data_IF_601378316462
#
_entry.id   IF_601378316462
#
_cell.length_a   1.000
_cell.length_b   1.000
_cell.length_c   1.000
_cell.angle_alpha   90.00
_cell.angle_beta   90.00
_cell.angle_gamma   90.00
#
_symmetry.space_group_name_H-M   'P 1'
#
loop_
_entity.id
_entity.type
_entity.pdbx_description
1 polymer ?
#
# COMPACT_ATOMS: atom_id res chain seq x y z
N UNK A 1 13.85 -17.35 6.46
CA UNK A 1 13.32 -16.86 7.68
C UNK A 1 14.77 -15.65 7.87
N UNK A 2 14.55 -14.15 7.79
CA UNK A 2 15.21 -13.12 8.36
C UNK A 2 15.61 -13.30 10.03
N UNK A 3 16.88 -12.53 10.32
CA UNK A 3 16.70 -12.50 11.94
C UNK A 3 16.17 -10.90 12.41
N UNK A 4 15.24 -11.29 13.49
CA UNK A 4 14.55 -9.52 14.00
C UNK A 4 15.21 -8.77 14.20
N UNK A 5 15.19 -7.82 13.54
CA UNK A 5 15.66 -6.56 14.19
C UNK A 5 14.71 -5.73 14.45
N UNK A 6 14.32 -5.02 15.51
CA UNK A 6 13.74 -3.38 15.61
C UNK A 6 13.91 -2.59 14.54
N UNK A 7 13.04 -1.66 14.53
CA UNK A 7 12.99 -0.71 13.60
C UNK A 7 13.79 0.72 14.09
N UNK A 8 14.84 1.15 14.06
CA UNK A 8 15.27 2.36 13.86
C UNK A 8 14.23 3.59 13.71
N UNK A 9 13.62 3.92 14.61
CA UNK A 9 12.95 5.35 14.43
C UNK A 9 13.56 6.36 13.34
N UNK A 10 14.80 6.66 13.37
CA UNK A 10 15.72 7.76 12.70
C UNK A 10 15.81 6.76 11.03
N UNK A 11 16.48 6.16 11.01
CA UNK A 11 16.42 5.09 10.21
C UNK A 11 15.36 4.94 9.24
N UNK A 12 14.16 4.79 9.55
CA UNK A 12 12.90 4.72 9.29
C UNK A 12 11.88 6.40 8.57
N UNK A 13 12.36 7.01 9.29
CA UNK A 13 12.14 8.40 9.30
C UNK A 13 12.84 8.87 7.53
N UNK A 14 14.33 8.47 7.89
CA UNK A 14 14.83 9.03 6.74
C UNK A 14 14.67 8.18 5.50
N UNK A 15 14.65 7.29 5.35
CA UNK A 15 14.15 5.95 4.38
C UNK A 15 12.54 6.99 3.69
N UNK A 16 11.40 6.91 4.89
CA UNK A 16 10.09 7.42 4.34
C UNK A 16 10.19 9.07 3.61
N UNK A 17 11.23 10.03 4.11
CA UNK A 17 10.98 11.14 3.86
C UNK A 17 12.06 11.42 2.30
N UNK A 18 13.30 10.34 2.11
CA UNK A 18 13.81 9.89 0.68
C UNK A 18 12.45 9.48 0.01
N UNK A 19 11.76 8.63 -0.17
CA UNK A 19 10.48 8.65 -0.82
C UNK A 19 9.34 9.47 -1.06
N UNK A 20 9.79 10.53 -0.43
CA UNK A 20 8.77 11.91 -0.69
C UNK A 20 7.82 11.46 0.53
N UNK A 21 7.14 10.76 1.40
CA UNK A 21 6.00 11.06 2.21
C UNK A 21 6.80 11.92 3.77
N UNK A 22 5.53 12.24 3.48
CA UNK A 22 5.39 13.85 4.45
C UNK A 22 4.42 12.86 5.60
N UNK A 23 4.41 13.44 7.11
CA UNK A 23 3.21 13.09 8.01
C UNK A 23 1.69 13.26 7.71
N UNK A 24 0.93 12.41 7.69
CA UNK A 24 -0.19 11.84 7.43
C UNK A 24 -0.94 11.15 8.60
N UNK A 25 -1.32 12.49 9.01
CA UNK A 25 -2.11 11.63 10.34
C UNK A 25 -3.56 11.21 9.93
N UNK A 26 -3.73 9.85 10.38
CA UNK A 26 -5.32 9.25 10.25
C UNK A 26 -6.13 8.67 11.67
N UNK A 27 -7.28 9.61 11.41
CA UNK A 27 -7.96 9.44 12.74
C UNK A 27 -7.85 7.80 12.93
N UNK A 28 -7.81 7.47 14.15
CA UNK A 28 -8.22 6.08 14.29
C UNK A 28 -7.22 5.28 14.08
N UNK A 29 -5.79 5.49 13.44
CA UNK A 29 -4.60 5.10 13.45
C UNK A 29 -3.75 5.33 14.28
N UNK A 30 -3.78 4.17 15.84
CA UNK A 30 -2.91 4.01 16.84
C UNK A 30 -1.31 4.40 16.71
N UNK A 31 -0.63 4.58 15.33
CA UNK A 31 0.68 4.37 14.72
C UNK A 31 0.87 5.66 13.90
N UNK A 32 2.09 5.95 14.27
CA UNK A 32 2.58 7.15 13.43
C UNK A 32 2.34 6.92 11.72
N UNK A 33 1.92 7.62 10.91
CA UNK A 33 1.40 7.61 9.38
C UNK A 33 2.29 8.63 8.64
N UNK A 34 2.39 7.93 7.35
CA UNK A 34 2.92 8.99 6.81
C UNK A 34 2.53 8.78 5.22
N UNK A 35 2.15 9.83 4.16
CA UNK A 35 1.69 9.66 2.98
C UNK A 35 2.30 9.87 1.69
N UNK A 36 2.98 9.34 1.11
CA UNK A 36 2.78 9.99 -0.34
C UNK A 36 1.86 9.71 -1.31
N UNK A 37 2.37 10.99 -1.77
CA UNK A 37 0.75 11.67 -2.27
C UNK A 37 1.11 11.99 -3.96
N UNK A 38 -0.11 10.80 -4.87
CA UNK A 38 -0.50 11.56 -6.33
C UNK A 38 -1.43 11.89 -6.56
N UNK A 39 -1.41 13.96 -6.49
CA UNK A 39 -2.54 14.64 -6.56
C UNK A 39 -3.44 14.27 -7.58
N UNK A 40 -2.68 14.40 -8.71
CA UNK A 40 -3.39 14.22 -10.05
C UNK A 40 -4.40 13.18 -10.33
N UNK A 41 -3.89 12.05 -9.48
CA UNK A 41 -4.46 11.00 -9.72
C UNK A 41 -5.75 10.85 -8.41
N UNK A 42 -5.86 11.63 -7.14
CA UNK A 42 -6.13 11.29 -6.15
C UNK A 42 -5.69 9.83 -5.62
N UNK A 43 -4.63 9.90 -5.68
CA UNK A 43 -3.89 8.43 -4.44
C UNK A 43 -3.04 8.91 -3.41
N UNK A 44 -2.51 7.81 -2.68
CA UNK A 44 -2.14 8.14 -1.47
C UNK A 44 -1.29 6.78 -1.23
N UNK A 45 -0.17 6.59 -1.23
CA UNK A 45 0.68 5.71 -0.05
C UNK A 45 0.57 5.54 1.05
N UNK A 46 -0.14 5.09 2.03
CA UNK A 46 -0.38 5.02 3.24
C UNK A 46 0.86 4.11 3.93
N UNK A 47 1.80 4.98 5.01
CA UNK A 47 2.85 4.19 5.64
C UNK A 47 2.77 4.10 6.90
N UNK A 48 2.30 2.61 7.54
CA UNK A 48 2.44 3.17 8.93
C UNK A 48 3.48 2.49 9.42
N UNK A 49 4.20 3.17 10.60
CA UNK A 49 5.35 3.13 11.14
C UNK A 49 5.54 1.71 11.96
N UNK A 50 4.91 0.99 12.72
CA UNK A 50 4.63 0.00 13.26
C UNK A 50 4.93 0.25 14.66
N UNK A 51 5.37 1.53 15.31
CA UNK A 51 5.22 2.05 16.43
C UNK A 51 4.25 2.99 17.19
N UNK A 52 3.91 3.31 17.69
CA UNK A 52 3.66 4.63 18.69
C UNK A 52 4.52 5.24 19.59
N UNK A 53 3.48 6.37 20.41
CA UNK A 53 4.42 6.94 21.72
C UNK A 53 4.51 5.92 22.19
N UNK A 54 4.26 4.73 22.58
CA UNK A 54 4.42 3.70 23.61
C UNK A 54 5.40 3.14 23.13
N UNK A 55 5.58 3.13 21.80
CA UNK A 55 6.78 1.94 21.88
C UNK A 55 6.80 1.33 20.60
N UNK A 56 7.66 0.21 20.85
CA UNK A 56 7.08 -0.68 19.01
C UNK A 56 6.53 -1.72 20.07
N UNK A 57 5.83 -2.95 19.24
CA UNK A 57 4.72 -3.76 18.84
C UNK A 57 6.24 -4.74 19.51
N UNK A 58 5.26 -5.96 19.90
CA UNK A 58 6.12 -6.97 20.60
C UNK A 58 6.68 -7.97 19.28
N UNK A 59 7.16 -8.85 19.46
CA UNK A 59 7.76 -9.88 18.49
C UNK A 59 6.92 -11.24 18.43
N UNK A 60 6.23 -11.20 16.84
CA UNK A 60 5.36 -11.62 16.14
C UNK A 60 4.24 -11.26 15.76
N UNK A 61 4.62 -9.36 15.97
CA UNK A 61 3.72 -9.04 15.64
C UNK A 61 3.98 -7.99 14.48
N UNK A 62 3.36 -8.18 12.94
CA UNK A 62 3.25 -7.46 12.04
C UNK A 62 3.80 -5.89 12.11
N UNK A 63 4.54 -5.62 10.97
CA UNK A 63 5.38 -4.36 11.52
C UNK A 63 4.83 -2.75 10.74
N UNK A 64 5.35 -2.78 10.00
CA UNK A 64 4.98 -1.93 8.84
C UNK A 64 4.07 -1.82 7.60
N UNK A 65 3.07 -1.07 8.08
CA UNK A 65 1.62 -1.54 6.79
C UNK A 65 1.63 -0.50 6.02
N UNK A 66 1.49 -0.94 4.47
CA UNK A 66 1.63 -0.16 3.65
C UNK A 66 0.25 -0.48 2.65
N UNK A 67 -0.29 0.79 2.41
CA UNK A 67 -1.65 0.78 1.86
C UNK A 67 -1.57 2.00 0.45
N UNK A 68 -2.36 1.72 -0.92
CA UNK A 68 -2.53 2.49 -1.62
C UNK A 68 -4.16 2.35 -1.39
N UNK A 69 -4.23 3.66 -0.73
CA UNK A 69 -5.38 4.53 -0.40
C UNK A 69 -6.06 5.74 -1.78
N UNK A 70 -7.70 5.59 -2.34
CA UNK A 70 -8.07 6.34 -3.09
C UNK A 70 -8.78 7.60 -1.74
N UNK A 71 -8.55 8.96 -2.08
CA UNK A 71 -8.98 10.02 -0.66
C UNK A 71 -10.06 10.66 -2.08
N UNK A 72 -10.83 11.65 -1.31
CA UNK A 72 -11.69 11.99 -1.57
C UNK A 72 -12.19 13.10 -0.68
N UNK A 73 -12.58 14.83 -0.85
CA UNK A 73 -12.81 15.80 -0.29
C UNK A 73 -14.31 15.47 0.66
N UNK A 74 -14.91 14.13 -0.14
CA UNK A 74 -16.55 14.13 0.33
C UNK A 74 -16.42 12.64 0.87
N UNK A 75 -15.50 11.73 0.98
CA UNK A 75 -15.90 10.37 1.53
C UNK A 75 -14.52 10.09 1.90
N UNK A 76 -14.42 8.83 2.88
CA UNK A 76 -13.62 7.89 3.00
C UNK A 76 -12.97 7.73 2.26
N UNK A 77 -11.62 7.47 3.06
CA UNK A 77 -10.93 6.99 2.03
C UNK A 77 -10.95 5.78 1.26
N UNK A 78 -10.94 4.83 -0.01
CA UNK A 78 -11.15 4.15 -0.28
C UNK A 78 -10.07 2.73 -0.70
N UNK A 79 -9.52 1.53 0.28
CA UNK A 79 -8.40 0.92 -0.32
C UNK A 79 -8.36 0.24 -1.43
N UNK A 80 -7.45 0.78 -2.40
CA UNK A 80 -6.99 0.39 -3.83
C UNK A 80 -6.10 -0.65 -3.78
N UNK A 81 -5.26 -1.18 -2.84
CA UNK A 81 -3.84 -1.87 -2.35
C UNK A 81 -3.85 -2.20 -1.08
N UNK A 82 -4.09 -3.41 -0.75
CA UNK A 82 -2.95 -3.48 0.52
C UNK A 82 -2.36 -4.42 0.52
N UNK A 83 -1.02 -4.33 0.77
CA UNK A 83 0.39 -5.14 0.48
C UNK A 83 0.32 -5.75 2.03
N UNK A 84 1.14 -7.21 2.25
CA UNK A 84 1.20 -7.68 3.46
C UNK A 84 2.36 -6.60 4.12
N UNK A 85 1.88 -6.96 5.38
CA UNK A 85 2.63 -5.88 6.05
C UNK A 85 4.17 -6.32 6.21
N UNK A 86 5.42 -5.31 6.18
CA UNK A 86 6.63 -5.68 6.41
C UNK A 86 6.86 -5.89 7.41
N UNK A 87 7.72 -7.15 7.51
CA UNK A 87 8.18 -7.78 8.73
C UNK A 87 9.47 -6.80 9.75
N UNK A 88 9.53 -7.07 10.60
CA UNK A 88 10.57 -6.47 11.65
C UNK A 88 12.04 -7.76 11.38
N UNK A 89 12.45 -7.67 10.45
CA UNK A 89 13.81 -8.13 10.21
C UNK A 89 14.72 -8.00 9.50
N UNK A 90 15.93 -8.07 9.43
CA UNK A 90 17.34 -7.43 9.01
C UNK A 90 16.74 -6.47 7.67
N UNK A 91 16.62 -7.14 6.92
CA UNK A 91 15.98 -7.01 5.90
C UNK A 91 14.57 -5.20 5.11
N UNK A 92 14.29 -5.44 6.67
CA UNK A 92 13.00 -5.01 6.38
C UNK A 92 12.95 -3.43 5.32
N UNK A 93 14.01 -2.79 5.58
CA UNK A 93 13.95 -1.15 4.52
C UNK A 93 14.33 -1.81 3.42
N UNK A 94 14.90 -2.62 3.05
CA UNK A 94 15.05 -2.90 1.58
C UNK A 94 13.73 -3.47 1.10
N UNK A 95 12.71 -4.28 1.67
CA UNK A 95 11.55 -5.06 1.91
C UNK A 95 10.47 -3.68 1.58
N UNK A 96 10.44 -2.76 2.75
CA UNK A 96 9.66 -1.83 2.60
C UNK A 96 10.04 -1.13 0.97
N UNK A 97 11.37 -0.27 0.73
CA UNK A 97 11.73 0.17 -0.13
C UNK A 97 10.85 -0.66 -1.81
N UNK A 98 11.21 -1.88 -1.61
CA UNK A 98 10.80 -2.36 -2.66
C UNK A 98 9.13 -2.70 -3.28
N UNK A 99 8.42 -2.31 -1.87
CA UNK A 99 7.05 -2.64 -1.85
C UNK A 99 6.37 -0.43 -2.33
N UNK A 100 7.28 -0.22 -1.58
CA UNK A 100 6.99 1.56 -2.06
C UNK A 100 7.20 2.00 -3.30
N UNK A 101 8.52 1.18 -4.13
CA UNK A 101 8.74 1.31 -5.82
C UNK A 101 7.52 0.64 -6.51
N UNK A 102 7.29 -0.76 -5.87
CA UNK A 102 5.96 -1.51 -6.57
C UNK A 102 4.64 -0.55 -6.64
N UNK A 103 3.88 -0.06 -5.17
CA UNK A 103 3.39 0.74 -5.36
C UNK A 103 3.71 1.61 -5.90
N UNK A 104 4.50 2.87 -5.60
CA UNK A 104 4.76 3.54 -6.96
C UNK A 104 4.10 3.79 -8.10
N UNK A 105 5.14 2.46 -8.94
CA UNK A 105 4.61 2.07 -10.69
C UNK A 105 3.23 1.46 -10.19
N UNK A 106 2.50 0.91 -9.59
CA UNK A 106 1.12 0.75 -9.55
C UNK A 106 0.28 1.54 -10.02
N UNK A 107 0.16 2.96 -9.07
CA UNK A 107 -0.47 4.20 -9.17
C UNK A 107 -0.83 4.65 -10.41
N UNK A 108 0.49 4.61 -11.02
CA UNK A 108 0.36 5.13 -12.57
C UNK A 108 -0.02 3.96 -13.58
N UNK A 109 0.02 3.07 -13.16
CA UNK A 109 -0.82 2.00 -14.47
C UNK A 109 -2.49 1.51 -13.62
N UNK A 110 -2.61 1.43 -13.01
CA UNK A 110 -4.12 1.25 -12.14
C UNK A 110 -5.30 2.53 -12.86
N UNK A 111 -6.59 1.98 -13.43
CA UNK A 111 -7.21 2.89 -14.14
C UNK A 111 -8.66 2.85 -12.96
N UNK A 112 -9.51 4.05 -13.55
CA UNK A 112 -10.58 4.28 -12.83
C UNK A 112 -11.87 3.35 -13.46
N UNK A 113 -12.57 2.93 -12.97
CA UNK A 113 -14.03 2.51 -13.08
C UNK A 113 -14.18 3.68 -14.29
N UNK A 114 -14.95 3.10 -15.10
CA UNK A 114 -15.29 3.80 -16.33
C UNK A 114 -16.44 4.38 -16.10
N UNK A 115 -17.43 3.77 -15.10
CA UNK A 115 -18.76 3.82 -14.42
C UNK A 115 -19.17 5.08 -13.56
N UNK A 116 -18.31 4.99 -12.54
CA UNK A 116 -18.26 5.52 -10.92
C UNK A 116 -16.81 6.03 -10.47
N UNK A 117 -16.04 6.49 -11.64
CA UNK A 117 -14.74 6.96 -11.59
C UNK A 117 -14.20 6.65 -10.46
N UNK A 118 -14.06 5.89 -9.65
CA UNK A 118 -13.53 5.30 -8.01
C UNK A 118 -12.29 4.42 -8.87
N UNK A 119 -11.15 4.24 -8.67
CA UNK A 119 -10.15 3.43 -8.50
C UNK A 119 -10.21 2.20 -8.53
N UNK A 120 -10.03 1.12 -9.16
CA UNK A 120 -9.97 0.04 -9.78
C UNK A 120 -8.80 -0.48 -8.96
N UNK A 121 -9.41 -1.87 -8.33
CA UNK A 121 -8.04 -2.55 -7.38
C UNK A 121 -7.71 -4.00 -8.31
N UNK A 122 -6.53 -4.80 -8.05
CA UNK A 122 -6.30 -5.35 -8.44
C UNK A 122 -7.44 -6.49 -7.05
N UNK A 123 -7.22 -7.71 -7.92
CA UNK A 123 -8.02 -9.10 -7.35
C UNK A 123 -7.67 -10.14 -7.60
N UNK A 124 -7.20 -11.40 -6.98
CA UNK A 124 -7.24 -12.47 -8.02
C UNK A 124 -8.67 -13.17 -7.27
N UNK A 125 -8.55 -14.19 -8.41
CA UNK A 125 -9.59 -15.47 -8.16
C UNK A 125 -8.72 -16.91 -8.89
N UNK A 126 -8.56 -17.66 -8.11
CA UNK A 126 -7.72 -19.01 -8.81
C UNK A 126 -6.37 -18.11 -9.57
N UNK A 127 -6.05 -18.85 -10.72
CA UNK A 127 -4.74 -18.20 -11.10
C UNK A 127 -4.72 -16.80 -11.94
N UNK A 128 -5.94 -16.32 -11.87
CA UNK A 128 -6.31 -14.73 -13.04
C UNK A 128 -6.15 -13.63 -11.77
N UNK A 129 -5.42 -12.86 -12.47
CA UNK A 129 -5.66 -11.92 -11.55
C UNK A 129 -6.17 -10.66 -12.38
N UNK A 130 -7.01 -9.87 -11.72
CA UNK A 130 -7.50 -8.59 -12.30
C UNK A 130 -8.29 -7.72 -11.85
N UNK A 131 -8.49 -6.16 -12.69
CA UNK A 131 -9.31 -5.16 -12.04
C UNK A 131 -10.21 -5.29 -11.60
N UNK A 132 -10.98 -5.16 -10.33
CA UNK A 132 -12.25 -5.20 -9.59
C UNK A 132 -12.48 -3.70 -9.34
N UNK A 133 -13.77 -2.94 -9.58
CA UNK A 133 -14.41 -1.76 -8.73
C UNK A 133 -14.07 -2.12 -7.55
N UNK A 134 -13.20 -0.68 -6.96
CA UNK A 134 -13.19 -0.39 -5.44
C UNK A 134 -14.64 -0.39 -4.59
N UNK A 135 -15.00 0.72 -5.01
CA UNK A 135 -16.54 0.05 -4.64
C UNK A 135 -17.81 -0.84 -4.97
N UNK A 136 -17.23 -1.69 -5.66
CA UNK A 136 -18.34 -3.18 -5.36
C UNK A 136 -18.51 -3.28 -3.78
N UNK A 137 -19.64 -3.72 -3.20
CA UNK A 137 -21.02 -4.35 -4.07
C UNK A 137 -21.32 -3.08 -5.07
N UNK A 138 -21.55 -2.09 -4.58
CA UNK A 138 -22.25 -0.66 -4.95
C UNK A 138 -21.75 -0.19 -6.01
N UNK A 139 -20.78 -0.65 -6.57
CA UNK A 139 -20.45 -0.42 -8.17
C UNK A 139 -20.11 -2.05 -8.71
N UNK A 140 -21.12 -2.43 -9.73
CA UNK A 140 -21.24 -3.69 -10.21
C UNK A 140 -20.18 -3.99 -11.49
N UNK A 141 -19.65 -2.67 -12.01
CA UNK A 141 -18.79 -2.87 -13.48
C UNK A 141 -18.29 -4.04 -14.11
N UNK A 142 -18.21 -4.50 -14.63
CA UNK A 142 -17.33 -5.71 -14.74
C UNK A 142 -15.97 -5.47 -15.06
N UNK A 143 -15.54 -6.65 -14.48
CA UNK A 143 -13.51 -6.60 -14.11
C UNK A 143 -12.83 -6.45 -15.28
N UNK A 144 -11.96 -5.64 -15.79
CA UNK A 144 -10.86 -5.83 -16.78
C UNK A 144 -9.85 -5.98 -16.49
N UNK A 145 -9.11 -6.16 -17.30
CA UNK A 145 -7.43 -6.83 -17.90
C UNK A 145 -6.33 -6.11 -17.04
N UNK A 146 -5.54 -7.15 -16.26
CA UNK A 146 -4.59 -5.96 -15.70
C UNK A 146 -3.36 -5.53 -17.04
N UNK A 147 -2.70 -4.40 -17.05
CA UNK A 147 -1.82 -3.89 -18.15
C UNK A 147 -0.86 -5.13 -17.98
N UNK A 148 0.40 -5.20 -19.04
CA UNK A 148 1.49 -6.13 -18.88
C UNK A 148 2.18 -5.64 -17.72
N UNK A 149 2.56 -4.02 -17.26
CA UNK A 149 3.25 -3.22 -16.51
C UNK A 149 2.92 -4.18 -15.03
N UNK A 150 1.74 -3.89 -14.58
CA UNK A 150 1.17 -4.73 -13.59
C UNK A 150 1.04 -6.03 -13.08
N UNK A 151 1.41 -6.75 -14.80
CA UNK A 151 1.52 -8.45 -14.31
C UNK A 151 3.06 -8.76 -13.95
N UNK A 152 3.89 -7.98 -14.38
CA UNK A 152 5.22 -7.97 -14.38
C UNK A 152 5.82 -7.73 -12.90
N UNK A 153 5.02 -6.89 -12.07
CA UNK A 153 5.06 -5.97 -10.68
C UNK A 153 4.62 -7.11 -9.97
N UNK A 154 3.06 -8.19 -10.36
CA UNK A 154 3.18 -8.97 -9.30
C UNK A 154 3.55 -10.53 -9.37
N UNK A 155 4.67 -10.50 -10.86
CA UNK A 155 5.32 -12.11 -10.67
C UNK A 155 6.80 -11.52 -10.08
N UNK A 156 6.68 -10.66 -9.58
CA UNK A 156 8.05 -10.32 -8.78
C UNK A 156 7.87 -10.52 -7.05
N UNK A 157 6.59 -10.54 -6.83
CA UNK A 157 6.48 -11.01 -5.37
C UNK A 157 5.00 -12.26 -5.78
N UNK A 158 6.51 -13.21 -4.85
CA UNK A 158 6.47 -14.46 -5.35
C UNK A 158 5.09 -15.04 -4.55
N UNK A 159 4.41 -14.41 -3.72
CA UNK A 159 3.18 -14.20 -3.09
C UNK A 159 2.10 -14.37 -3.29
N UNK A 160 1.74 -14.56 -4.44
CA UNK A 160 0.26 -14.25 -5.18
C UNK A 160 0.23 -15.31 -6.00
N UNK A 161 1.01 -16.69 -5.29
CA UNK A 161 0.45 -18.04 -5.58
C UNK A 161 -0.22 -18.40 -4.06
#
# INVERSE_FOLDING_TARGET
MGRFKWIDPEEFAELIKRNGAVPAQLSGWGEFSFGIFFAEKNLVILIGSSFDRNGQRPIGADSIRVLLLQTSEDKEPKIVWQMKPTKRIESWATNLQTKLDTLKKAARELRQCPTCKTWMRLRHKNYRVFLGCSSFPTCRQPTLPISPELEKLLLRDSKIR
#
